data_IF_646153540242
#
_entry.id   IF_646153540242
#
_cell.length_a   1.000
_cell.length_b   1.000
_cell.length_c   1.000
_cell.angle_alpha   90.00
_cell.angle_beta   90.00
_cell.angle_gamma   90.00
#
_symmetry.space_group_name_H-M   'P 1'
#
loop_
_entity.id
_entity.type
_entity.pdbx_description
1 polymer ?
#
# COMPACT_ATOMS: atom_id res chain seq x y z
N UNK A 1 -16.53 10.28 27.65
CA UNK A 1 -15.18 9.62 28.06
C UNK A 1 -14.44 9.74 27.09
N UNK A 2 -13.65 9.98 27.85
CA UNK A 2 -11.79 9.61 26.94
C UNK A 2 -12.15 8.64 26.14
N UNK A 3 -11.48 8.69 24.94
CA UNK A 3 -11.31 7.24 24.21
C UNK A 3 -10.00 6.92 24.41
N UNK A 4 -9.98 5.26 24.87
CA UNK A 4 -8.85 4.68 25.08
C UNK A 4 -8.03 4.28 23.66
N UNK A 5 -6.38 4.29 23.90
CA UNK A 5 -5.84 3.93 22.97
C UNK A 5 -6.29 2.68 22.24
N UNK A 6 -6.92 1.57 22.59
CA UNK A 6 -7.33 0.48 21.90
C UNK A 6 -8.48 0.94 21.13
N UNK A 7 -9.65 1.69 21.78
CA UNK A 7 -10.38 2.54 20.79
C UNK A 7 -10.13 3.23 19.73
N UNK A 8 -9.10 4.11 20.03
CA UNK A 8 -8.75 5.04 19.12
C UNK A 8 -7.88 4.12 17.78
N UNK A 9 -7.27 2.50 18.03
CA UNK A 9 -6.80 2.19 17.21
C UNK A 9 -8.11 0.93 15.90
N UNK A 10 -9.06 0.61 17.08
CA UNK A 10 -9.98 0.05 16.42
C UNK A 10 -10.35 0.87 15.43
N UNK A 11 -11.43 1.95 16.18
CA UNK A 11 -11.83 3.03 14.83
C UNK A 11 -11.16 3.47 14.45
N UNK A 12 -10.07 3.94 14.22
CA UNK A 12 -9.26 4.57 12.94
C UNK A 12 -9.15 3.33 12.05
N UNK A 13 -9.45 2.11 12.16
CA UNK A 13 -9.32 1.24 10.97
C UNK A 13 -10.76 0.59 10.55
N UNK A 14 -11.39 0.20 11.32
CA UNK A 14 -13.47 -0.39 11.17
C UNK A 14 -14.33 0.55 11.37
N UNK A 15 -14.16 2.11 12.02
CA UNK A 15 -14.95 3.12 12.20
C UNK A 15 -16.20 2.08 13.01
N UNK A 16 -15.73 1.52 13.94
CA UNK A 16 -16.59 1.40 14.63
C UNK A 16 -17.14 1.75 15.45
N UNK A 17 -18.32 1.72 16.40
CA UNK A 17 -18.66 2.33 17.95
C UNK A 17 -17.45 2.23 19.12
N UNK A 18 -16.96 3.60 19.49
CA UNK A 18 -16.41 3.98 20.76
C UNK A 18 -16.22 2.82 21.91
N UNK A 19 -17.31 2.95 22.15
CA UNK A 19 -17.37 1.79 23.13
C UNK A 19 -16.82 0.57 23.10
N UNK A 20 -16.71 -0.50 22.19
CA UNK A 20 -16.16 -1.88 21.55
C UNK A 20 -14.57 -1.70 22.00
N UNK A 21 -13.85 -0.20 22.33
CA UNK A 21 -12.66 -0.45 22.49
C UNK A 21 -12.23 -0.56 24.01
N UNK A 22 -13.12 -0.71 24.95
CA UNK A 22 -12.62 -0.54 26.19
C UNK A 22 -12.26 -1.91 27.36
N UNK A 23 -10.93 -2.00 26.32
CA UNK A 23 -10.23 -2.94 27.37
C UNK A 23 -8.43 -2.55 27.29
N UNK A 24 -8.23 -3.04 28.64
CA UNK A 24 -6.74 -2.31 28.99
C UNK A 24 -5.55 -2.34 28.09
N UNK A 25 -5.15 -1.74 26.80
CA UNK A 25 -4.07 -2.05 26.54
C UNK A 25 -3.36 -1.47 27.77
N UNK A 26 -2.49 -1.95 27.77
CA UNK A 26 -1.83 -1.56 29.44
C UNK A 26 -0.38 -0.54 28.94
N UNK A 27 -0.45 0.26 30.02
CA UNK A 27 0.16 1.36 29.69
C UNK A 27 1.79 1.26 30.18
N UNK A 28 2.13 1.45 28.97
CA UNK A 28 3.62 1.93 28.89
C UNK A 28 4.64 1.00 30.15
N UNK A 29 5.36 -0.18 29.72
CA UNK A 29 6.60 -0.65 30.24
C UNK A 29 7.78 -0.24 29.82
N UNK A 30 8.38 0.77 29.69
CA UNK A 30 10.04 1.69 29.14
C UNK A 30 10.64 0.66 29.20
N UNK A 31 10.81 -0.65 27.99
CA UNK A 31 11.87 -1.30 27.40
C UNK A 31 12.37 -0.84 26.12
N UNK A 32 13.03 -1.40 25.65
CA UNK A 32 13.88 -1.08 24.00
C UNK A 32 12.59 -1.68 23.08
N UNK A 33 12.25 -1.34 21.96
CA UNK A 33 11.34 -2.05 20.83
C UNK A 33 11.77 -2.92 20.76
N UNK A 34 11.30 -4.37 20.40
CA UNK A 34 11.98 -5.91 20.24
C UNK A 34 10.93 -6.64 19.10
N UNK A 35 11.51 -6.98 18.64
CA UNK A 35 10.68 -8.37 17.80
C UNK A 35 9.56 -9.28 18.88
N UNK A 36 9.02 -9.57 18.53
CA UNK A 36 7.94 -10.46 19.37
C UNK A 36 6.86 -11.72 18.47
N UNK A 37 6.13 -12.63 18.80
CA UNK A 37 5.29 -13.20 17.86
C UNK A 37 3.90 -12.47 18.51
N UNK A 38 2.64 -12.47 17.83
CA UNK A 38 1.16 -12.44 18.00
C UNK A 38 1.00 -13.92 18.39
N UNK A 39 0.04 -14.03 18.82
CA UNK A 39 -0.87 -15.44 18.64
C UNK A 39 -1.20 -16.00 17.78
N UNK A 40 -1.21 -15.58 16.24
CA UNK A 40 -1.48 -16.28 14.81
C UNK A 40 -0.24 -16.26 14.65
N UNK A 41 1.39 -16.30 15.58
CA UNK A 41 2.79 -16.54 14.99
C UNK A 41 3.49 -14.90 13.60
N UNK A 42 2.44 -13.96 14.01
CA UNK A 42 2.95 -12.95 13.24
C UNK A 42 4.44 -12.03 13.91
N UNK A 43 5.06 -12.51 13.09
CA UNK A 43 6.31 -10.69 13.21
C UNK A 43 5.87 -9.19 13.80
N UNK A 44 5.86 -9.16 15.02
CA UNK A 44 5.79 -8.14 15.54
C UNK A 44 6.79 -7.23 15.60
N UNK A 45 6.93 -5.31 15.55
CA UNK A 45 8.21 -5.30 16.41
C UNK A 45 7.62 -4.10 17.54
N UNK A 46 7.96 -3.83 18.51
CA UNK A 46 7.46 -2.59 19.45
C UNK A 46 7.83 -3.27 20.68
N UNK A 47 7.26 -2.08 21.95
CA UNK A 47 7.22 -2.72 22.98
C UNK A 47 6.75 -3.77 23.70
N UNK A 48 7.72 -4.91 24.11
CA UNK A 48 7.04 -5.96 24.38
C UNK A 48 6.58 -6.42 26.30
N UNK A 49 5.64 -6.90 26.82
CA UNK A 49 5.64 -6.36 28.65
C UNK A 49 5.82 -8.04 28.97
N UNK A 50 6.67 -9.38 28.41
CA UNK A 50 7.56 -9.80 29.13
C UNK A 50 8.70 -9.54 29.01
N UNK A 51 9.45 -9.15 30.15
CA UNK A 51 10.86 -8.47 30.92
C UNK A 51 11.84 -9.29 30.13
N UNK A 52 12.25 -9.88 28.53
CA UNK A 52 13.21 -10.80 28.41
C UNK A 52 13.27 -10.84 26.98
N UNK A 53 13.15 -9.97 26.44
CA UNK A 53 13.38 -10.01 24.58
C UNK A 53 14.89 -10.45 24.28
N UNK A 54 14.82 -11.23 23.19
CA UNK A 54 15.92 -11.25 22.24
C UNK A 54 15.92 -9.92 21.55
N UNK A 55 17.37 -9.58 21.23
CA UNK A 55 17.55 -8.18 20.63
C UNK A 55 17.84 -8.75 18.62
N UNK A 56 17.52 -10.16 18.44
CA UNK A 56 18.00 -10.73 17.02
C UNK A 56 16.28 -11.79 16.67
N UNK A 57 16.68 -11.53 15.51
CA UNK A 57 14.87 -12.60 14.93
C UNK A 57 15.49 -14.00 15.08
N UNK A 58 16.57 -13.82 15.20
CA UNK A 58 16.51 -15.95 14.95
C UNK A 58 16.53 -16.07 16.86
N UNK A 59 16.38 -15.52 17.77
CA UNK A 59 15.76 -15.62 19.00
C UNK A 59 14.48 -16.19 19.83
N UNK A 60 14.18 -17.03 19.85
CA UNK A 60 12.77 -17.54 20.56
C UNK A 60 12.05 -16.17 21.11
N UNK A 61 10.55 -16.07 20.09
CA UNK A 61 10.03 -14.89 20.33
C UNK A 61 9.60 -15.40 21.34
N UNK A 62 8.76 -14.59 22.49
CA UNK A 62 8.22 -14.37 23.24
C UNK A 62 6.34 -14.28 23.10
N UNK A 63 5.96 -15.35 23.10
CA UNK A 63 4.19 -15.47 22.93
C UNK A 63 3.65 -15.27 23.78
N UNK A 64 2.41 -14.84 23.05
CA UNK A 64 1.21 -14.20 24.05
C UNK A 64 1.11 -15.06 25.27
N UNK A 65 0.80 -14.74 26.30
CA UNK A 65 0.62 -15.57 27.05
C UNK A 65 -0.72 -15.07 27.62
N UNK A 66 -2.18 -16.60 27.70
CA UNK A 66 -3.42 -16.05 28.35
C UNK A 66 -3.17 -15.85 29.94
N UNK A 67 -3.14 -15.19 30.63
CA UNK A 67 -3.71 -14.52 31.68
C UNK A 67 -4.94 -14.51 32.43
N UNK A 68 -5.59 -15.66 32.47
CA UNK A 68 -6.63 -15.69 33.37
C UNK A 68 -8.14 -15.66 32.29
N UNK A 69 -9.19 -14.87 32.83
CA UNK A 69 -10.05 -14.76 31.47
C UNK A 69 -10.07 -13.66 30.51
N UNK A 70 -8.92 -13.09 30.61
CA UNK A 70 -8.12 -11.93 29.81
C UNK A 70 -7.00 -11.93 28.79
N UNK A 71 -7.75 -11.95 27.36
CA UNK A 71 -6.95 -11.79 26.24
C UNK A 71 -6.15 -10.93 26.05
N UNK A 72 -4.65 -11.48 25.96
CA UNK A 72 -3.64 -9.88 26.05
C UNK A 72 -2.72 -9.91 24.82
N UNK A 73 -2.63 -9.29 24.23
CA UNK A 73 -1.82 -8.63 23.02
C UNK A 73 -0.02 -8.81 23.77
N UNK A 74 0.99 -9.11 23.48
CA UNK A 74 1.98 -9.38 24.26
C UNK A 74 2.79 -8.05 23.88
N UNK A 75 2.34 -6.76 23.88
CA UNK A 75 2.85 -5.69 23.27
C UNK A 75 1.95 -4.51 23.14
N UNK A 76 2.23 -3.16 22.98
CA UNK A 76 1.81 -2.07 22.53
C UNK A 76 1.24 -2.36 21.13
N UNK A 77 0.21 -2.92 20.80
CA UNK A 77 -0.37 -2.59 19.73
C UNK A 77 -0.89 -1.95 18.19
N UNK A 78 -0.88 0.05 18.88
CA UNK A 78 -0.55 0.83 17.93
C UNK A 78 0.75 0.50 17.60
N UNK A 79 1.71 0.99 18.96
CA UNK A 79 3.07 1.25 18.22
C UNK A 79 3.80 0.06 17.01
N UNK A 80 3.08 -1.24 17.40
CA UNK A 80 3.61 -2.26 16.48
C UNK A 80 3.17 -2.38 15.27
N UNK A 81 1.95 -1.86 14.91
CA UNK A 81 1.09 -1.41 13.45
C UNK A 81 1.73 0.42 12.92
N UNK A 82 2.28 1.25 13.87
CA UNK A 82 3.13 2.07 13.20
C UNK A 82 4.28 2.28 13.24
N UNK A 83 5.34 1.17 13.98
CA UNK A 83 6.48 0.71 13.33
C UNK A 83 6.58 -0.38 12.57
N UNK A 84 5.97 -1.15 12.22
CA UNK A 84 5.60 -1.87 10.57
C UNK A 84 5.60 -0.76 9.74
N UNK A 85 4.82 -0.03 10.04
CA UNK A 85 3.92 0.98 8.55
C UNK A 85 4.84 2.04 8.31
N UNK A 86 5.65 2.22 9.23
CA UNK A 86 6.73 3.59 8.95
C UNK A 86 8.28 2.36 9.12
N UNK A 87 8.22 1.59 9.31
CA UNK A 87 9.44 0.55 8.98
C UNK A 87 10.67 0.48 9.72
N UNK A 88 9.84 0.72 11.52
CA UNK A 88 11.11 1.22 12.29
C UNK A 88 11.79 -0.15 12.68
N UNK A 89 11.43 -1.12 12.30
CA UNK A 89 11.36 -2.82 12.47
C UNK A 89 12.90 -2.62 11.31
N UNK A 90 13.39 -2.37 10.41
CA UNK A 90 14.33 -2.48 9.61
C UNK A 90 15.81 -1.24 9.86
N UNK A 91 14.99 -0.61 10.85
CA UNK A 91 16.47 0.44 10.99
C UNK A 91 17.11 -0.47 12.59
N UNK A 92 16.51 -1.67 12.80
CA UNK A 92 17.64 -2.26 14.33
C UNK A 92 18.31 -2.86 13.90
N UNK A 93 17.48 -4.01 12.51
CA UNK A 93 18.52 -5.03 11.70
C UNK A 93 19.75 -4.11 11.39
N UNK A 94 19.78 -2.96 11.00
CA UNK A 94 21.42 -2.32 10.69
C UNK A 94 22.31 -2.05 11.49
N UNK A 95 21.69 -2.08 12.84
CA UNK A 95 22.60 -1.59 14.25
C UNK A 95 23.26 -2.68 14.78
N UNK A 96 23.05 -3.89 14.30
CA UNK A 96 24.03 -4.77 14.75
C UNK A 96 25.23 -5.42 13.23
N UNK A 97 25.13 -4.42 12.30
CA UNK A 97 26.13 -4.75 11.35
C UNK A 97 26.83 -3.43 11.24
N UNK A 98 27.82 -2.89 11.28
CA UNK A 98 28.69 -1.47 11.72
C UNK A 98 28.49 -0.69 9.51
N UNK A 99 26.71 -0.49 8.99
CA UNK A 99 26.75 -0.79 7.87
C UNK A 99 26.17 0.54 7.25
N UNK A 100 25.67 1.13 8.01
CA UNK A 100 24.96 2.26 7.54
C UNK A 100 25.84 3.43 7.00
N UNK A 101 27.68 3.77 6.88
CA UNK A 101 28.58 4.51 6.36
C UNK A 101 28.55 3.82 5.40
N UNK A 102 29.21 2.22 4.86
CA UNK A 102 29.56 1.54 3.88
C UNK A 102 28.32 1.48 3.14
N UNK A 103 27.19 1.47 3.45
CA UNK A 103 25.62 1.12 2.49
C UNK A 103 25.84 2.69 1.82
N UNK A 104 26.10 3.98 2.52
CA UNK A 104 25.61 5.17 1.80
C UNK A 104 26.95 5.33 0.59
N UNK A 105 28.36 4.96 1.05
CA UNK A 105 29.21 5.22 0.28
C UNK A 105 29.21 4.32 -1.19
N UNK A 106 28.57 3.11 -0.94
CA UNK A 106 28.54 2.26 -2.17
C UNK A 106 27.21 2.51 -2.23
N UNK A 107 26.37 3.28 -2.70
CA UNK A 107 25.16 3.92 -2.82
C UNK A 107 25.60 4.84 -3.88
N UNK A 108 26.25 6.03 -3.08
CA UNK A 108 27.03 6.93 -3.55
C UNK A 108 28.00 6.97 -5.08
N UNK A 109 28.39 5.74 -4.93
CA UNK A 109 29.11 5.16 -5.99
C UNK A 109 28.68 4.78 -7.09
N UNK A 110 27.40 3.54 -6.92
CA UNK A 110 27.04 3.33 -7.86
C UNK A 110 26.27 3.99 -8.33
N UNK A 111 25.33 5.18 -7.90
CA UNK A 111 24.72 5.99 -8.88
C UNK A 111 25.07 7.01 -9.45
N UNK A 112 26.60 7.30 -9.19
CA UNK A 112 27.46 8.26 -9.53
C UNK A 112 28.16 7.29 -11.34
N UNK A 113 28.42 6.44 -11.22
CA UNK A 113 28.92 5.41 -11.81
C UNK A 113 27.22 4.95 -12.98
N UNK A 114 26.24 4.46 -12.73
CA UNK A 114 25.31 3.89 -13.13
C UNK A 114 24.63 5.03 -14.31
N UNK A 115 24.59 6.59 -14.64
CA UNK A 115 24.80 6.81 -15.66
C UNK A 115 25.17 6.38 -17.00
N UNK A 116 26.68 5.85 -16.41
CA UNK A 116 27.95 5.21 -17.79
C UNK A 116 27.74 3.87 -17.74
N UNK A 117 26.93 3.04 -17.17
CA UNK A 117 26.61 1.65 -17.43
C UNK A 117 25.73 1.14 -18.18
N UNK A 118 25.91 0.30 -19.27
CA UNK A 118 24.85 -0.38 -20.23
C UNK A 118 23.41 -0.40 -18.93
N UNK A 119 22.49 -0.92 -19.85
CA UNK A 119 21.39 -1.22 -19.32
C UNK A 119 21.52 -2.82 -18.71
N UNK A 120 22.32 -3.70 -19.72
CA UNK A 120 22.52 -4.95 -19.23
C UNK A 120 23.28 -5.08 -18.06
N UNK A 121 23.85 -4.35 -17.89
CA UNK A 121 24.99 -4.58 -16.91
C UNK A 121 24.50 -3.82 -15.54
N UNK A 122 23.68 -2.93 -15.37
CA UNK A 122 22.87 -2.84 -14.65
C UNK A 122 22.00 -3.56 -14.15
N UNK A 123 21.26 -4.25 -14.87
CA UNK A 123 19.91 -5.31 -14.87
C UNK A 123 21.06 -6.89 -13.84
N UNK A 124 22.19 -7.05 -14.27
CA UNK A 124 23.19 -8.03 -14.26
C UNK A 124 23.61 -7.57 -12.06
N UNK A 125 23.99 -6.53 -11.86
CA UNK A 125 24.77 -5.99 -11.23
C UNK A 125 23.14 -6.22 -9.77
N UNK A 126 22.00 -5.59 -10.35
CA UNK A 126 20.67 -5.64 -9.72
C UNK A 126 20.66 -7.23 -9.25
N UNK A 127 20.42 -7.69 -10.43
CA UNK A 127 20.41 -9.41 -9.84
C UNK A 127 21.07 -10.13 -9.06
N UNK A 128 22.51 -9.60 -8.81
CA UNK A 128 23.50 -9.41 -7.94
C UNK A 128 23.35 -9.41 -6.41
N UNK A 129 23.15 -8.40 -6.68
CA UNK A 129 22.50 -7.45 -5.27
C UNK A 129 21.19 -8.24 -4.84
N UNK A 130 20.26 -8.20 -5.44
CA UNK A 130 19.06 -8.91 -5.08
C UNK A 130 19.26 -9.93 -4.63
N UNK A 131 20.46 -11.24 -4.36
CA UNK A 131 20.73 -12.42 -4.32
C UNK A 131 20.16 -13.01 -2.79
N UNK A 132 19.96 -13.78 -2.73
CA UNK A 132 18.97 -14.20 -1.60
C UNK A 132 17.45 -13.57 -1.31
N UNK A 133 16.94 -12.74 -1.84
CA UNK A 133 15.83 -12.14 -1.76
C UNK A 133 14.47 -13.17 -1.13
N UNK A 134 14.88 -14.38 -1.69
CA UNK A 134 14.02 -15.76 -1.25
C UNK A 134 13.81 -16.17 0.20
N UNK A 135 15.06 -15.86 0.50
CA UNK A 135 15.59 -16.07 1.79
C UNK A 135 15.48 -15.31 3.18
N UNK A 136 14.79 -13.73 2.74
CA UNK A 136 14.25 -12.67 3.91
C UNK A 136 13.16 -13.22 4.30
N UNK A 137 13.06 -13.86 5.84
CA UNK A 137 11.99 -14.28 6.91
C UNK A 137 10.78 -13.06 6.90
N UNK A 138 11.31 -11.71 6.88
CA UNK A 138 10.30 -10.88 7.14
C UNK A 138 10.47 -9.61 6.37
N UNK A 139 9.84 -8.88 5.80
CA UNK A 139 8.43 -9.13 5.65
C UNK A 139 8.19 -9.93 5.10
N UNK A 140 6.91 -10.72 5.19
CA UNK A 140 6.50 -11.91 4.42
C UNK A 140 6.43 -11.93 3.30
N UNK A 141 7.31 -12.51 2.48
CA UNK A 141 6.87 -12.42 0.59
C UNK A 141 5.53 -13.66 0.03
N UNK A 142 4.89 -13.67 -0.59
CA UNK A 142 5.06 -12.07 -1.73
C UNK A 142 3.89 -11.19 -1.39
N UNK A 143 3.21 -11.16 0.06
CA UNK A 143 2.06 -10.19 0.41
C UNK A 143 2.39 -10.11 1.72
N UNK A 144 2.83 -9.41 2.43
CA UNK A 144 2.81 -9.06 3.93
C UNK A 144 1.19 -8.71 4.50
N UNK A 145 1.12 -9.49 5.35
CA UNK A 145 -0.35 -8.86 5.92
C UNK A 145 -0.82 -9.32 7.16
N UNK A 146 0.62 -8.74 8.15
CA UNK A 146 1.03 -8.76 9.56
C UNK A 146 0.34 -7.63 10.19
N UNK A 147 -0.05 -6.45 9.62
CA UNK A 147 -0.53 -5.21 10.28
C UNK A 147 -2.57 -5.39 10.28
N UNK A 148 -2.92 -6.28 9.02
CA UNK A 148 -4.32 -6.45 9.51
C UNK A 148 -4.39 -7.74 9.98
N UNK A 149 -2.95 -8.81 10.36
CA UNK A 149 -3.68 -9.54 11.12
C UNK A 149 -3.54 -8.94 13.01
N UNK A 150 -3.25 -8.31 13.05
CA UNK A 150 -2.85 -7.54 13.99
C UNK A 150 -3.78 -7.24 14.46
N UNK A 151 -5.05 -6.32 13.26
CA UNK A 151 -6.26 -5.79 13.77
C UNK A 151 -7.48 -6.61 13.96
N UNK A 152 -7.49 -7.50 13.43
CA UNK A 152 -8.06 -8.43 13.39
C UNK A 152 -8.02 -9.01 14.95
N UNK A 153 -6.87 -9.73 15.38
CA UNK A 153 -7.02 -10.04 16.80
C UNK A 153 -6.84 -9.36 17.71
N UNK A 154 -6.81 -7.66 17.57
CA UNK A 154 -7.14 -6.65 18.59
C UNK A 154 -8.53 -6.57 18.67
N UNK A 155 -9.57 -6.93 17.41
CA UNK A 155 -10.81 -7.06 17.59
C UNK A 155 -11.38 -8.20 18.22
N UNK A 156 -10.94 -9.20 17.85
CA UNK A 156 -11.30 -10.60 18.43
C UNK A 156 -11.26 -10.68 19.81
N UNK A 157 -10.33 -9.96 20.46
CA UNK A 157 -9.82 -9.73 21.56
C UNK A 157 -11.07 -8.70 22.59
N UNK A 158 -11.26 -7.55 21.88
CA UNK A 158 -12.12 -6.28 22.33
C UNK A 158 -13.40 -7.36 22.15
N UNK A 159 -13.95 -7.96 21.63
CA UNK A 159 -15.22 -8.95 20.86
C UNK A 159 -15.45 -9.96 22.33
N UNK A 160 -13.95 -10.73 22.40
CA UNK A 160 -14.33 -11.76 23.34
C UNK A 160 -14.58 -11.43 24.98
N UNK A 161 -13.85 -9.91 25.21
CA UNK A 161 -13.46 -9.43 26.84
C UNK A 161 -15.01 -8.72 26.91
N UNK A 162 -16.37 -9.07 25.97
CA UNK A 162 -17.37 -8.29 26.13
C UNK A 162 -18.52 -8.78 25.74
N UNK A 163 -18.24 -10.06 25.74
CA UNK A 163 -18.85 -11.13 25.53
C UNK A 163 -19.61 -10.80 23.75
N UNK A 164 -19.24 -10.23 23.06
CA UNK A 164 -19.88 -9.59 21.60
C UNK A 164 -19.46 -10.79 20.12
N UNK A 165 -20.75 -11.70 20.30
CA UNK A 165 -20.85 -12.15 18.65
C UNK A 165 -20.27 -11.78 17.41
N UNK A 166 -21.38 -10.28 17.32
CA UNK A 166 -20.90 -9.63 16.15
C UNK A 166 -20.81 -7.68 16.28
N UNK A 167 -19.95 -7.48 15.50
CA UNK A 167 -19.72 -5.74 15.58
C UNK A 167 -19.84 -4.67 14.43
N UNK A 168 -20.82 -4.16 14.59
CA UNK A 168 -21.17 -3.20 13.52
C UNK A 168 -19.81 -1.99 13.14
N UNK A 169 -19.93 -2.14 11.86
CA UNK A 169 -18.33 -0.95 11.71
C UNK A 169 -18.72 -0.18 9.84
N UNK A 170 -17.99 0.91 9.69
CA UNK A 170 -17.89 0.97 8.43
C UNK A 170 -17.31 0.15 7.38
N UNK A 171 -17.59 -0.19 6.22
CA UNK A 171 -17.23 -0.85 5.15
C UNK A 171 -15.68 -0.48 4.51
N UNK A 172 -14.96 -1.02 4.47
CA UNK A 172 -13.54 -0.48 3.84
C UNK A 172 -13.29 0.62 2.48
N UNK A 173 -14.30 -0.26 1.52
CA UNK A 173 -14.56 0.50 0.41
C UNK A 173 -15.76 0.69 -0.17
N UNK A 174 -15.81 2.05 -0.89
CA UNK A 174 -17.39 2.40 -1.18
C UNK A 174 -17.77 1.65 -2.28
N UNK A 175 -19.20 1.72 -1.67
CA UNK A 175 -20.15 0.86 -2.69
C UNK A 175 -20.22 -0.61 -2.37
N UNK A 176 -19.85 -0.87 -1.42
CA UNK A 176 -20.12 -2.56 -0.81
C UNK A 176 -18.68 -3.03 -1.54
N UNK A 177 -17.42 -2.69 -2.30
CA UNK A 177 -16.75 -3.50 -3.03
C UNK A 177 -15.63 -4.01 -1.99
N UNK A 178 -15.45 -5.44 -2.61
CA UNK A 178 -15.10 -6.38 -1.53
C UNK A 178 -13.39 -5.76 -1.48
N UNK A 179 -12.64 -4.95 -2.46
CA UNK A 179 -11.72 -5.11 -2.36
C UNK A 179 -11.14 -3.79 -3.39
N UNK A 180 -9.81 -2.65 -3.57
CA UNK A 180 -9.87 -1.98 -4.24
C UNK A 180 -8.48 -2.20 -5.33
N UNK A 181 -8.30 -1.78 -6.39
CA UNK A 181 -7.65 -1.90 -7.61
C UNK A 181 -7.17 -0.31 -8.31
N UNK A 182 -5.99 -0.32 -8.19
CA UNK A 182 -5.34 1.47 -8.63
C UNK A 182 -4.37 0.45 -9.86
N UNK A 183 -4.08 1.74 -10.80
CA UNK A 183 -3.28 1.24 -12.15
C UNK A 183 -2.51 2.15 -12.06
N UNK A 184 -0.85 2.56 -12.12
CA UNK A 184 -0.24 3.61 -11.92
C UNK A 184 0.98 3.09 -13.00
N UNK A 185 1.48 4.72 -13.36
CA UNK A 185 3.01 4.46 -14.28
C UNK A 185 3.39 5.42 -14.11
N UNK A 186 4.51 4.58 -14.24
CA UNK A 186 6.04 5.61 -13.19
C UNK A 186 7.05 5.33 -15.19
N UNK A 187 6.95 6.88 -15.17
CA UNK A 187 7.46 7.30 -16.75
C UNK A 187 8.80 8.13 -16.81
N UNK A 188 9.85 7.00 -17.13
CA UNK A 188 10.88 7.41 -16.34
C UNK A 188 12.42 8.03 -17.58
N UNK A 189 11.51 7.89 -18.95
CA UNK A 189 12.37 8.42 -20.27
C UNK A 189 11.77 8.71 -21.09
N UNK A 190 12.19 9.50 -21.67
CA UNK A 190 11.66 10.11 -23.34
C UNK A 190 10.43 9.15 -23.90
N UNK A 191 11.21 7.90 -24.25
CA UNK A 191 10.62 6.89 -25.02
C UNK A 191 8.98 6.43 -24.33
N UNK A 192 9.56 5.98 -22.99
CA UNK A 192 8.30 6.27 -22.22
C UNK A 192 7.30 7.37 -22.24
N UNK A 193 7.75 8.56 -22.27
CA UNK A 193 6.75 9.54 -22.11
C UNK A 193 6.04 9.34 -23.62
N UNK A 194 6.51 9.39 -24.79
CA UNK A 194 6.16 9.48 -26.34
C UNK A 194 5.38 7.99 -26.18
N UNK A 195 5.20 6.88 -25.54
CA UNK A 195 4.25 5.72 -25.41
C UNK A 195 3.09 6.23 -24.70
N UNK A 196 2.98 6.85 -23.85
CA UNK A 196 1.95 7.52 -23.16
C UNK A 196 0.67 7.15 -24.03
N UNK A 197 0.35 8.45 -25.29
CA UNK A 197 -0.85 7.93 -25.54
C UNK A 197 -1.18 6.70 -25.84
N UNK A 198 -0.12 6.37 -26.49
CA UNK A 198 -1.10 4.63 -26.98
C UNK A 198 -0.91 3.77 -25.54
N UNK A 199 -0.28 3.77 -24.25
CA UNK A 199 -0.86 3.28 -23.02
C UNK A 199 -2.45 3.41 -22.60
N UNK A 200 -2.51 4.97 -22.58
CA UNK A 200 -4.02 5.17 -22.81
C UNK A 200 -4.56 4.39 -23.32
N UNK A 201 -4.57 4.06 -24.67
CA UNK A 201 -5.49 3.84 -25.53
C UNK A 201 -5.90 2.38 -25.09
N UNK A 202 -4.57 1.70 -24.82
CA UNK A 202 -4.69 0.16 -24.37
C UNK A 202 -5.32 0.18 -22.99
N UNK A 203 -5.35 1.38 -21.96
CA UNK A 203 -6.06 1.00 -20.84
C UNK A 203 -7.66 1.29 -21.14
N UNK A 204 -7.85 2.21 -21.83
CA UNK A 204 -9.04 2.62 -22.37
C UNK A 204 -9.75 0.99 -22.79
N UNK A 205 -9.31 0.74 -23.72
CA UNK A 205 -9.59 -0.59 -24.31
C UNK A 205 -10.39 -1.64 -23.16
N UNK A 206 -9.23 -2.04 -22.03
CA UNK A 206 -10.23 -2.39 -21.03
C UNK A 206 -10.78 -1.83 -19.90
N UNK A 207 -11.39 -0.27 -20.18
CA UNK A 207 -12.33 0.41 -19.20
C UNK A 207 -11.20 0.65 -17.60
N UNK A 208 -9.78 0.68 -17.73
CA UNK A 208 -9.12 1.13 -16.38
C UNK A 208 -8.62 2.30 -16.88
N UNK A 209 -8.95 3.07 -15.76
CA UNK A 209 -7.98 4.29 -15.48
C UNK A 209 -6.89 4.95 -15.06
N UNK A 210 -5.83 5.32 -15.32
CA UNK A 210 -4.40 5.06 -14.35
C UNK A 210 -3.88 6.28 -13.71
N UNK A 211 -3.23 6.70 -12.97
CA UNK A 211 -2.04 7.58 -13.44
C UNK A 211 -0.93 7.78 -13.61
N UNK A 212 -0.30 8.86 -14.04
CA UNK A 212 1.05 8.67 -14.73
C UNK A 212 1.75 9.83 -13.47
N UNK A 213 2.76 9.20 -13.38
CA UNK A 213 4.01 9.73 -12.08
C UNK A 213 5.23 10.25 -13.06
N UNK A 214 5.18 11.72 -13.72
CA UNK A 214 6.31 12.09 -14.46
C UNK A 214 7.25 13.10 -13.81
N UNK A 215 8.39 12.56 -13.89
CA UNK A 215 9.50 13.47 -13.56
C UNK A 215 9.65 14.81 -14.27
N UNK A 216 9.81 15.57 -13.16
CA UNK A 216 10.15 16.83 -13.60
C UNK A 216 10.83 17.59 -13.97
N UNK A 217 12.44 16.90 -13.80
CA UNK A 217 13.50 17.56 -14.29
C UNK A 217 14.66 16.86 -14.94
N UNK A 218 15.60 16.94 -15.50
CA UNK A 218 16.66 16.25 -16.58
C UNK A 218 16.16 14.90 -17.36
N UNK A 219 15.05 14.44 -16.94
CA UNK A 219 15.12 13.21 -17.76
C UNK A 219 14.08 13.46 -19.14
N UNK A 220 13.45 14.54 -19.64
CA UNK A 220 12.94 14.90 -20.48
C UNK A 220 12.32 16.11 -20.56
N UNK A 221 12.13 17.16 -21.73
CA UNK A 221 10.47 17.98 -21.29
C UNK A 221 9.59 17.77 -21.12
N UNK A 222 8.40 18.24 -20.80
CA UNK A 222 7.09 17.63 -20.23
C UNK A 222 6.13 18.75 -21.29
N UNK A 223 5.77 19.06 -22.06
CA UNK A 223 5.12 19.81 -22.26
C UNK A 223 3.79 20.17 -21.31
N UNK A 224 3.06 21.14 -21.73
CA UNK A 224 1.59 21.71 -21.14
C UNK A 224 0.59 20.92 -21.69
N UNK A 225 0.69 20.81 -23.13
CA UNK A 225 -0.18 20.10 -23.94
C UNK A 225 -0.20 18.53 -23.82
N UNK A 226 1.33 17.33 -23.50
CA UNK A 226 0.88 16.36 -22.49
C UNK A 226 0.41 15.91 -21.02
N UNK A 227 0.39 17.06 -20.24
CA UNK A 227 -0.28 16.55 -19.09
C UNK A 227 -1.60 17.22 -19.39
N UNK A 228 -2.09 18.01 -20.32
CA UNK A 228 -3.58 17.99 -20.50
C UNK A 228 -4.29 16.82 -20.74
N UNK A 229 -3.43 16.47 -22.35
CA UNK A 229 -4.01 15.20 -22.90
C UNK A 229 -4.47 13.98 -21.93
N UNK A 230 -3.31 13.91 -20.82
CA UNK A 230 -3.81 12.83 -19.47
C UNK A 230 -4.67 13.41 -19.03
N UNK A 231 -5.21 14.72 -18.69
CA UNK A 231 -6.41 14.88 -17.67
C UNK A 231 -7.79 15.02 -18.81
N UNK A 232 -7.63 15.50 -19.77
CA UNK A 232 -8.75 15.29 -20.79
C UNK A 232 -9.67 13.99 -21.36
N UNK A 233 -8.38 13.02 -20.84
CA UNK A 233 -8.91 11.49 -21.17
C UNK A 233 -9.31 10.98 -19.81
N UNK A 234 -9.10 11.72 -18.41
CA UNK A 234 -9.88 11.25 -17.34
C UNK A 234 -8.54 10.53 -17.22
N UNK A 235 -6.95 10.51 -17.53
CA UNK A 235 -6.12 9.90 -16.27
C UNK A 235 -5.78 11.02 -15.20
N UNK A 236 -5.20 10.37 -14.45
CA UNK A 236 -4.69 10.94 -13.55
C UNK A 236 -2.65 11.35 -13.78
N UNK A 237 -2.46 12.63 -13.20
CA UNK A 237 -0.99 13.44 -13.26
C UNK A 237 -0.40 13.29 -11.88
N UNK A 238 0.49 13.14 -11.82
CA UNK A 238 1.72 12.99 -10.52
C UNK A 238 2.93 13.13 -10.21
N UNK A 239 3.27 13.93 -9.46
CA UNK A 239 4.98 13.86 -9.56
C UNK A 239 5.72 12.77 -9.04
N UNK A 240 6.66 12.51 -9.97
CA UNK A 240 7.74 11.68 -9.87
C UNK A 240 9.15 11.60 -9.32
N UNK A 241 9.71 11.50 -7.95
CA UNK A 241 10.67 12.95 -7.78
C UNK A 241 11.29 13.92 -8.54
N UNK A 242 11.76 14.64 -8.20
CA UNK A 242 12.29 15.98 -8.87
C UNK A 242 12.74 15.90 -10.02
N UNK A 243 14.20 15.03 -10.36
CA UNK A 243 14.72 14.73 -11.16
C UNK A 243 15.29 13.23 -11.14
N UNK A 244 14.74 12.28 -10.39
CA UNK A 244 15.14 10.66 -10.55
C UNK A 244 16.14 10.16 -9.93
N UNK A 245 17.02 10.97 -10.19
CA UNK A 245 18.65 10.44 -9.66
C UNK A 245 18.99 9.74 -8.47
N UNK A 246 17.99 9.12 -7.37
CA UNK A 246 18.43 8.37 -7.03
C UNK A 246 18.83 8.68 -5.41
N UNK A 247 18.50 10.32 -5.60
CA UNK A 247 18.97 10.85 -4.49
C UNK A 247 18.68 11.56 -3.77
N UNK A 248 16.91 12.13 -3.48
CA UNK A 248 16.06 12.77 -3.27
C UNK A 248 16.67 12.41 -1.46
N UNK A 249 16.75 11.43 -0.97
CA UNK A 249 16.59 10.84 0.75
C UNK A 249 18.16 10.57 0.94
N UNK A 250 18.93 11.52 0.02
CA UNK A 250 20.43 11.32 0.53
C UNK A 250 21.15 12.37 1.70
N UNK A 251 20.21 13.44 1.72
CA UNK A 251 20.56 14.61 2.99
C UNK A 251 19.10 15.50 3.16
N UNK A 252 18.82 15.13 4.77
CA UNK A 252 17.95 16.14 5.14
C UNK A 252 17.75 17.22 4.21
N UNK A 253 18.71 18.35 4.41
CA UNK A 253 18.78 19.81 3.95
C UNK A 253 18.75 19.54 2.29
N UNK A 254 19.43 18.95 1.49
CA UNK A 254 19.29 18.50 0.20
C UNK A 254 18.07 17.72 0.07
N UNK A 255 17.00 17.11 0.49
CA UNK A 255 15.72 16.56 0.71
C UNK A 255 14.44 18.15 0.51
N UNK A 256 15.25 18.94 1.75
CA UNK A 256 14.17 20.10 1.92
C UNK A 256 14.29 21.21 0.87
N UNK A 257 15.13 21.17 0.42
CA UNK A 257 15.64 21.91 -1.42
C UNK A 257 14.64 21.52 -2.27
N UNK A 258 14.82 20.38 -2.06
CA UNK A 258 13.90 19.60 -3.58
C UNK A 258 12.28 19.43 -3.25
N UNK A 259 11.75 19.33 -1.73
CA UNK A 259 11.08 18.55 -1.82
C UNK A 259 9.72 20.57 -2.27
N UNK A 260 10.62 21.79 -1.88
CA UNK A 260 10.01 22.74 -1.77
C UNK A 260 10.12 22.96 -3.53
N UNK A 261 11.12 22.89 -4.78
CA UNK A 261 10.70 22.39 -5.99
C UNK A 261 9.52 21.65 -6.51
N UNK A 262 9.48 20.30 -5.81
CA UNK A 262 8.75 19.37 -5.90
C UNK A 262 7.21 19.48 -5.94
N UNK A 263 7.06 20.57 -4.38
CA UNK A 263 5.82 21.08 -4.05
C UNK A 263 4.97 21.90 -5.15
N UNK A 264 6.10 22.94 -5.81
CA UNK A 264 6.01 23.62 -6.48
C UNK A 264 5.62 23.32 -7.77
N UNK A 265 6.41 21.83 -8.47
CA UNK A 265 5.46 21.43 -9.64
C UNK A 265 4.29 20.50 -9.39
N UNK A 266 4.42 20.47 -7.82
CA UNK A 266 2.77 19.75 -7.67
C UNK A 266 1.29 20.55 -7.28
N UNK A 267 1.85 21.77 -7.20
CA UNK A 267 0.66 23.09 -7.38
C UNK A 267 0.78 23.67 -9.38
N UNK A 268 2.32 23.72 -9.43
CA UNK A 268 1.84 24.10 -11.10
C UNK A 268 1.29 23.07 -11.98
N UNK A 269 1.37 21.79 -11.77
CA UNK A 269 0.57 20.95 -12.61
C UNK A 269 -0.58 19.92 -11.65
N UNK A 270 -1.17 20.45 -10.80
CA UNK A 270 -2.52 20.46 -9.80
C UNK A 270 -2.52 18.44 -9.70
N UNK A 271 -1.65 18.68 -9.42
CA UNK A 271 -1.12 17.06 -9.11
C UNK A 271 -1.12 17.13 -7.37
N UNK A 272 -1.68 15.97 -7.32
CA UNK A 272 -2.19 15.97 -5.99
C UNK A 272 -1.72 14.40 -4.97
N UNK A 273 -0.74 13.66 -6.01
CA UNK A 273 -0.34 12.17 -5.97
C UNK A 273 1.44 12.96 -6.09
N UNK A 274 2.08 11.86 -5.30
CA UNK A 274 3.87 11.82 -5.33
C UNK A 274 4.34 10.53 -5.41
N UNK A 275 4.93 10.29 -6.29
CA UNK A 275 6.03 8.67 -6.06
C UNK A 275 7.87 9.01 -6.10
N UNK A 276 8.30 8.41 -5.05
CA UNK A 276 9.66 8.71 -5.03
C UNK A 276 10.27 7.80 -6.01
N UNK A 277 11.54 8.14 -6.44
CA UNK A 277 12.18 7.62 -7.23
C UNK A 277 12.84 6.06 -6.62
N UNK A 278 12.56 5.27 -7.65
CA UNK A 278 12.87 3.76 -6.82
C UNK A 278 12.29 3.42 -5.63
N UNK A 279 11.37 4.07 -5.23
CA UNK A 279 10.90 3.98 -4.43
C UNK A 279 11.79 4.03 -2.67
N UNK A 280 12.85 4.88 -3.10
CA UNK A 280 13.63 5.25 -1.97
C UNK A 280 12.71 6.22 -0.97
N UNK A 281 13.09 6.15 -0.08
CA UNK A 281 12.00 6.40 0.95
C UNK A 281 12.47 7.02 2.67
N UNK A 282 12.21 7.91 3.22
CA UNK A 282 12.01 8.23 4.42
C UNK A 282 11.28 8.93 5.21
N UNK A 283 10.26 8.21 5.45
CA UNK A 283 8.72 8.18 6.05
C UNK A 283 8.92 9.46 7.29
N UNK A 284 9.84 9.66 7.88
CA UNK A 284 10.47 10.90 8.76
C UNK A 284 10.63 12.80 8.13
N UNK A 285 10.67 12.75 6.70
CA UNK A 285 10.49 13.69 5.79
C UNK A 285 9.57 13.56 5.17
N UNK A 286 8.15 13.20 5.15
CA UNK A 286 7.09 13.52 4.37
C UNK A 286 6.32 14.49 4.77
N UNK A 287 6.79 15.00 6.25
CA UNK A 287 6.54 16.62 6.55
C UNK A 287 6.32 17.64 5.63
N UNK A 288 7.66 18.15 5.04
CA UNK A 288 8.45 18.53 3.77
C UNK A 288 7.20 18.77 2.83
N UNK A 289 6.09 17.30 2.40
CA UNK A 289 5.65 16.99 1.40
C UNK A 289 3.70 17.59 1.17
N UNK A 290 3.70 18.48 -0.01
CA UNK A 290 2.12 19.11 0.08
C UNK A 290 1.55 18.33 -0.93
N UNK A 291 1.08 16.98 -0.88
CA UNK A 291 0.52 16.40 -1.46
C UNK A 291 -0.41 15.67 -1.14
N UNK A 292 -1.54 14.96 -1.38
CA UNK A 292 -2.73 14.54 -0.89
C UNK A 292 -2.27 12.79 -0.62
N UNK A 293 -1.92 12.37 -0.97
CA UNK A 293 -1.04 10.97 -1.10
C UNK A 293 0.56 10.93 -1.82
N UNK A 294 1.10 10.09 -1.08
CA UNK A 294 2.28 9.34 -1.84
C UNK A 294 1.97 8.09 -1.95
N UNK A 295 2.69 6.85 -3.02
CA UNK A 295 2.62 5.49 -2.69
C UNK A 295 4.06 5.10 -3.49
N UNK A 296 4.65 5.57 -2.25
CA UNK A 296 6.00 5.10 -2.14
C UNK A 296 7.05 3.63 -1.41
N UNK A 297 5.89 3.58 -0.75
CA UNK A 297 5.84 2.21 0.71
C UNK A 297 5.85 1.14 0.17
N UNK A 298 6.29 0.37 -0.07
CA UNK A 298 6.23 -0.94 -0.49
C UNK A 298 5.81 -1.59 0.13
N UNK A 299 4.53 -2.29 0.27
CA UNK A 299 4.48 -3.53 1.36
C UNK A 299 5.29 -4.80 1.52
N UNK A 300 5.80 -5.13 0.37
CA UNK A 300 7.23 -6.19 0.70
C UNK A 300 8.20 -5.85 -0.25
N UNK A 301 9.63 -5.23 0.29
CA UNK A 301 10.44 -4.61 -0.55
C UNK A 301 11.77 -5.25 -0.61
N UNK A 302 11.47 -6.67 -0.93
CA UNK A 302 12.27 -8.25 -1.51
C UNK A 302 12.89 -7.91 -2.69
N UNK A 303 12.36 -7.40 -3.68
CA UNK A 303 13.01 -6.94 -4.88
C UNK A 303 13.38 -5.46 -5.35
N UNK A 304 13.16 -4.97 -4.03
CA UNK A 304 13.45 -3.01 -4.41
C UNK A 304 15.35 -2.71 -3.90
N UNK A 305 15.61 -1.96 -4.42
CA UNK A 305 17.17 -1.29 -3.68
C UNK A 305 16.57 -0.88 -2.11
N UNK A 306 16.12 -0.70 -1.42
CA UNK A 306 15.86 -0.33 -0.15
C UNK A 306 14.85 -1.24 0.35
N UNK A 307 15.44 -2.05 1.18
CA UNK A 307 14.49 -3.20 2.05
C UNK A 307 13.80 -2.73 3.09
N UNK A 308 13.03 -2.99 3.01
CA UNK A 308 11.83 -3.64 4.16
C UNK A 308 10.62 -3.50 3.89
N UNK A 309 9.82 -2.96 3.83
CA UNK A 309 8.06 -2.67 3.56
C UNK A 309 6.62 -2.07 4.72
N UNK A 310 5.77 -1.96 4.29
CA UNK A 310 4.91 -1.64 5.56
C UNK A 310 4.05 -2.30 5.92
N UNK A 311 4.24 -3.72 5.42
CA UNK A 311 3.30 -5.02 5.98
C UNK A 311 2.00 -4.77 5.94
N UNK A 312 1.20 -3.24 5.21
CA UNK A 312 -0.08 -3.53 5.11
C UNK A 312 -0.22 -3.70 3.81
N UNK A 313 -1.42 -4.37 3.69
CA UNK A 313 -2.43 -3.82 2.31
C UNK A 313 -3.79 -2.61 2.59
N UNK A 314 -3.59 -2.09 3.37
CA UNK A 314 -4.61 -1.15 3.38
C UNK A 314 -3.65 0.45 3.29
N UNK A 315 -4.45 1.15 2.50
CA UNK A 315 -4.16 3.01 2.75
C UNK A 315 -3.74 3.40 4.35
N UNK A 316 -2.82 3.89 4.62
CA UNK A 316 -2.89 4.10 5.80
C UNK A 316 -2.69 6.73 6.13
N UNK A 317 -2.63 6.71 6.90
CA UNK A 317 -2.03 8.28 7.10
C UNK A 317 -0.27 8.48 7.47
N UNK A 318 -0.15 9.34 7.23
CA UNK A 318 1.79 9.81 7.19
C UNK A 318 1.39 11.19 7.89
N UNK A 319 1.17 12.48 9.19
CA UNK A 319 0.27 13.14 9.23
C UNK A 319 -0.72 13.34 8.20
N UNK A 320 -0.56 14.47 7.44
CA UNK A 320 -1.78 14.64 6.59
C UNK A 320 -1.46 14.13 5.12
N UNK A 321 -0.33 13.31 5.08
CA UNK A 321 -0.47 12.85 3.96
C UNK A 321 -1.09 11.35 3.85
N UNK A 322 -1.82 10.47 2.85
CA UNK A 322 -2.23 9.20 3.09
C UNK A 322 -1.12 8.41 2.16
N UNK A 323 -0.52 7.44 2.66
CA UNK A 323 0.12 6.62 1.72
C UNK A 323 -0.60 5.24 1.58
N UNK A 324 -0.49 5.02 -0.28
CA UNK A 324 -1.23 3.98 -0.51
C UNK A 324 -0.16 3.55 -1.02
N UNK A 325 -0.27 2.11 -0.16
CA UNK A 325 0.68 1.37 -0.25
C UNK A 325 0.94 0.28 -1.63
N UNK A 326 2.68 0.13 -2.15
CA UNK A 326 2.89 -0.55 -3.28
C UNK A 326 2.29 -2.41 -3.02
N UNK A 327 1.72 -2.76 -3.44
CA UNK A 327 1.38 -4.09 -3.03
C UNK A 327 1.64 -5.48 -3.64
N UNK A 328 2.03 -4.76 -4.84
CA UNK A 328 2.31 -5.85 -5.55
C UNK A 328 3.95 -5.39 -5.89
N UNK A 329 4.46 -6.87 -6.85
CA UNK A 329 5.58 -6.44 -7.26
C UNK A 329 6.08 -5.51 -8.72
N UNK A 330 6.21 -4.46 -9.07
CA UNK A 330 6.52 -3.54 -9.96
C UNK A 330 7.41 -4.49 -11.29
N UNK A 331 6.26 -4.01 -12.50
CA UNK A 331 6.63 -4.90 -13.49
C UNK A 331 8.15 -5.01 -14.35
N UNK A 332 9.22 -4.23 -13.74
CA UNK A 332 10.52 -3.74 -13.82
C UNK A 332 11.25 -5.25 -13.11
N UNK A 333 11.26 -5.08 -11.78
CA UNK A 333 11.17 -6.67 -11.35
C UNK A 333 10.71 -7.67 -11.65
N UNK A 334 9.41 -7.63 -11.78
CA UNK A 334 9.22 -8.72 -12.73
C UNK A 334 9.96 -9.56 -13.95
N UNK A 335 10.01 -8.49 -15.09
CA UNK A 335 10.16 -8.80 -16.08
C UNK A 335 12.21 -9.10 -16.35
N UNK A 336 12.74 -8.15 -15.53
CA UNK A 336 14.34 -7.94 -15.08
C UNK A 336 14.91 -8.77 -14.06
N UNK A 337 13.71 -8.41 -13.08
CA UNK A 337 14.62 -9.82 -12.04
C UNK A 337 14.70 -11.12 -12.24
N UNK A 338 12.82 -11.27 -12.13
CA UNK A 338 12.91 -12.62 -12.15
C UNK A 338 12.36 -13.76 -13.25
N UNK A 339 12.49 -13.02 -14.58
CA UNK A 339 12.48 -13.18 -16.10
C UNK A 339 10.93 -13.65 -15.99
N UNK A 340 10.02 -13.80 -15.97
CA UNK A 340 8.76 -14.24 -15.62
C UNK A 340 7.78 -13.12 -16.55
N UNK A 341 8.18 -13.41 -17.63
CA UNK A 341 6.55 -12.91 -18.71
C UNK A 341 5.35 -13.28 -18.34
N UNK A 342 4.42 -14.07 -17.21
CA UNK A 342 3.69 -14.16 -17.32
C UNK A 342 2.58 -13.06 -15.97
N UNK A 343 1.44 -12.92 -16.06
CA UNK A 343 0.56 -12.64 -14.67
C UNK A 343 0.63 -13.74 -13.72
N UNK A 344 1.62 -14.58 -13.34
CA UNK A 344 0.76 -15.65 -12.68
C UNK A 344 1.36 -14.88 -10.55
N UNK A 345 2.20 -14.47 -10.29
CA UNK A 345 3.12 -13.84 -9.24
C UNK A 345 2.00 -12.49 -9.22
N UNK A 346 1.65 -11.67 -9.97
CA UNK A 346 0.30 -10.62 -10.03
C UNK A 346 -0.92 -11.20 -9.20
N UNK A 347 -1.38 -12.43 -9.86
CA UNK A 347 -2.58 -13.18 -9.64
C UNK A 347 -2.73 -13.65 -8.58
N UNK A 348 -1.20 -14.22 -8.02
CA UNK A 348 -1.04 -14.67 -6.44
C UNK A 348 -1.31 -13.64 -5.57
N UNK A 349 -0.32 -12.11 -5.62
CA UNK A 349 -0.80 -11.09 -4.94
C UNK A 349 -1.89 -10.58 -4.70
N UNK A 350 -2.83 -10.07 -5.88
CA UNK A 350 -3.91 -10.25 -5.91
C UNK A 350 -5.25 -10.79 -5.17
N UNK A 351 -4.76 -12.77 -4.48
CA UNK A 351 -5.69 -13.33 -4.03
C UNK A 351 -5.22 -12.89 -2.79
N UNK A 352 -4.06 -12.81 -2.61
CA UNK A 352 -3.45 -12.89 -0.91
C UNK A 352 -4.17 -11.18 -0.27
N UNK A 353 -4.17 -10.37 -0.97
CA UNK A 353 -4.49 -9.00 -1.02
C UNK A 353 -5.99 -8.94 -0.60
N UNK A 354 -6.53 -9.46 -1.55
CA UNK A 354 -8.46 -10.25 -1.26
C UNK A 354 -9.06 -10.24 -0.61
N UNK A 355 -8.44 -11.51 0.13
CA UNK A 355 -8.35 -12.11 1.38
C UNK A 355 -8.57 -11.47 2.46
N UNK A 356 -7.85 -10.01 2.45
CA UNK A 356 -7.71 -9.37 3.48
C UNK A 356 -8.93 -8.06 3.14
N UNK A 357 -9.32 -7.89 1.93
CA UNK A 357 -9.85 -6.63 1.59
C UNK A 357 -9.41 -5.65 1.19
N UNK A 358 -8.10 -5.70 1.00
CA UNK A 358 -6.98 -4.85 0.96
C UNK A 358 -6.79 -3.90 -0.60
N UNK A 359 -6.03 -2.92 -0.35
CA UNK A 359 -5.83 -2.17 -1.86
C UNK A 359 -4.60 -3.43 -2.93
N UNK A 360 -5.14 -3.30 -4.09
CA UNK A 360 -4.17 -3.98 -5.19
C UNK A 360 -2.91 -2.77 -5.79
N UNK A 361 -2.27 -2.61 -5.62
CA UNK A 361 -1.80 -1.08 -6.30
C UNK A 361 -0.19 -1.79 -7.37
N UNK A 362 -0.60 -1.23 -8.99
CA UNK A 362 0.36 -1.69 -10.00
C UNK A 362 1.32 -0.75 -9.88
N UNK A 363 2.74 -0.59 -10.58
CA UNK A 363 3.71 0.19 -10.82
C UNK A 363 3.81 -0.92 -12.05
N UNK A 364 3.62 0.20 -13.12
CA UNK A 364 3.80 -0.09 -14.49
C UNK A 364 4.76 0.83 -15.74
N UNK A 365 5.91 0.48 -15.79
CA UNK A 365 5.96 1.53 -16.61
C UNK A 365 5.92 1.68 -17.70
N UNK A 366 5.89 2.47 -18.67
CA UNK A 366 5.54 3.08 -20.14
C UNK A 366 7.12 2.25 -20.63
N UNK A 367 8.18 2.59 -20.28
CA UNK A 367 9.77 2.38 -21.04
C UNK A 367 9.79 0.51 -21.27
N UNK A 368 9.17 -0.01 -20.27
CA UNK A 368 9.33 -1.82 -20.47
C UNK A 368 8.78 -1.90 -21.13
N UNK A 369 7.14 -1.35 -21.38
CA UNK A 369 5.79 -2.42 -22.21
C UNK A 369 5.92 -1.79 -23.64
N UNK A 370 6.91 -1.08 -23.66
CA UNK A 370 6.89 -0.81 -25.68
C UNK A 370 7.45 -1.96 -25.95
N UNK A 371 8.06 -3.07 -25.19
CA UNK A 371 8.18 -4.21 -25.91
C UNK A 371 7.06 -5.24 -25.88
N UNK A 372 6.93 -5.88 -26.98
CA UNK A 372 5.35 -6.28 -27.72
C UNK A 372 5.43 -7.76 -26.71
N UNK A 373 6.18 -8.22 -26.29
CA UNK A 373 6.21 -9.54 -24.68
C UNK A 373 5.49 -8.66 -23.58
N UNK A 374 6.12 -7.68 -23.20
CA UNK A 374 5.93 -7.09 -22.02
C UNK A 374 4.37 -6.62 -22.09
N UNK A 375 4.21 -5.64 -23.28
CA UNK A 375 3.11 -5.29 -23.40
C UNK A 375 1.84 -6.35 -23.19
N UNK A 376 2.18 -7.54 -23.91
CA UNK A 376 1.20 -8.74 -24.02
C UNK A 376 1.22 -8.98 -22.50
N UNK A 377 2.09 -9.32 -21.92
CA UNK A 377 1.63 -9.41 -20.37
C UNK A 377 0.79 -8.25 -19.35
N UNK A 378 1.00 -7.09 -19.85
CA UNK A 378 0.23 -6.07 -19.46
C UNK A 378 -1.20 -6.06 -19.56
N UNK A 379 -1.68 -6.52 -21.16
CA UNK A 379 -2.74 -6.40 -21.63
C UNK A 379 -3.35 -7.52 -20.85
N UNK A 380 -2.81 -8.68 -20.69
CA UNK A 380 -3.25 -10.07 -19.95
C UNK A 380 -3.71 -9.24 -18.45
N UNK A 381 -2.85 -8.56 -17.53
CA UNK A 381 -3.32 -8.18 -16.86
C UNK A 381 -4.33 -7.46 -16.38
N UNK A 382 -4.70 -6.22 -17.64
CA UNK A 382 -5.66 -5.12 -17.97
C UNK A 382 -6.89 -6.48 -18.11
N UNK A 383 -6.64 -6.87 -19.18
CA UNK A 383 -8.43 -8.44 -19.00
C UNK A 383 -8.58 -8.80 -17.80
N UNK A 384 -7.51 -9.62 -16.93
CA UNK A 384 -7.73 -10.02 -15.70
C UNK A 384 -8.56 -8.73 -14.67
N UNK A 385 -8.18 -7.90 -14.67
CA UNK A 385 -8.38 -7.02 -13.47
C UNK A 385 -9.78 -6.61 -14.19
N UNK A 386 -9.98 -5.89 -15.38
CA UNK A 386 -11.13 -5.96 -16.16
C UNK A 386 -12.56 -6.77 -15.71
N UNK A 387 -11.98 -8.34 -15.96
CA UNK A 387 -13.35 -9.27 -15.55
C UNK A 387 -13.19 -9.57 -14.05
N UNK A 388 -12.19 -8.77 -13.06
CA UNK A 388 -12.96 -9.01 -11.67
C UNK A 388 -13.55 -7.65 -11.21
N UNK A 389 -13.49 -6.61 -12.22
CA UNK A 389 -14.32 -5.04 -11.85
C UNK A 389 -16.08 -5.48 -12.44
N UNK A 390 -15.93 -6.41 -13.56
CA UNK A 390 -17.08 -6.66 -14.03
C UNK A 390 -18.24 -7.39 -13.18
N UNK A 391 -17.46 -8.72 -12.34
CA UNK A 391 -18.17 -9.12 -11.19
C UNK A 391 -18.81 -8.03 -10.04
N UNK A 392 -18.30 -7.15 -9.94
CA UNK A 392 -18.69 -6.20 -9.12
C UNK A 392 -18.03 -5.95 -7.62
N UNK A 393 -16.98 -7.15 -7.79
CA UNK A 393 -16.13 -6.97 -6.35
C UNK A 393 -15.01 -6.19 -6.01
N UNK A 394 -14.82 -5.64 -7.67
CA UNK A 394 -13.46 -4.17 -7.09
C UNK A 394 -13.63 -3.30 -7.59
N UNK A 395 -13.46 -2.51 -6.73
CA UNK A 395 -13.22 -0.80 -7.08
C UNK A 395 -12.16 -1.06 -7.73
N UNK A 396 -12.25 -0.46 -8.97
CA UNK A 396 -11.11 0.18 -9.88
C UNK A 396 -11.13 1.59 -9.51
N UNK A 397 -9.79 2.18 -9.12
CA UNK A 397 -10.14 3.56 -9.06
C UNK A 397 -8.94 4.38 -9.42
N UNK A 398 -8.61 5.55 -9.80
CA UNK A 398 -7.20 6.55 -9.98
C UNK A 398 -7.04 6.87 -8.35
N UNK A 399 -6.01 6.72 -8.02
CA UNK A 399 -5.16 7.32 -6.46
C UNK A 399 -5.80 8.48 -5.96
N UNK A 400 -6.17 8.97 -6.88
CA UNK A 400 -7.03 10.39 -6.19
C UNK A 400 -8.05 9.54 -5.35
N UNK A 401 -8.58 9.34 -6.10
CA UNK A 401 -10.39 8.47 -5.75
C UNK A 401 -10.08 8.10 -4.17
N UNK A 402 -9.03 6.63 -4.40
CA UNK A 402 -8.80 6.00 -3.03
C UNK A 402 -8.39 6.87 -2.20
N UNK A 403 -7.45 8.09 -2.33
CA UNK A 403 -6.90 9.02 -1.41
C UNK A 403 -8.11 9.78 -0.37
N UNK A 404 -9.11 10.38 -1.27
CA UNK A 404 -10.51 10.65 -1.25
C UNK A 404 -11.46 10.20 -0.14
N UNK A 405 -11.49 9.00 -0.62
CA UNK A 405 -12.19 8.16 0.04
C UNK A 405 -11.89 7.96 0.98
N UNK A 406 -10.52 7.64 1.45
CA UNK A 406 -10.01 7.32 2.29
C UNK A 406 -10.11 8.36 3.63
N UNK A 407 -9.87 9.23 3.16
CA UNK A 407 -10.43 10.72 4.14
C UNK A 407 -11.56 10.76 4.22
N UNK A 408 -12.82 10.73 3.40
CA UNK A 408 -13.91 11.01 3.75
C UNK A 408 -14.47 9.71 4.75
N UNK A 409 -14.04 8.69 4.43
CA UNK A 409 -14.50 7.42 5.30
C UNK A 409 -13.80 7.46 6.51
N UNK A 410 -12.61 8.49 6.72
CA UNK A 410 -12.25 8.47 8.06
C UNK A 410 -13.09 10.00 8.62
N UNK A 411 -13.95 10.39 8.24
CA UNK A 411 -14.68 11.30 9.19
C UNK A 411 -16.02 10.76 8.97
N UNK A 412 -16.31 9.80 8.42
CA UNK A 412 -17.62 9.10 8.77
C UNK A 412 -17.99 8.05 10.38
N UNK A 413 -19.00 8.48 10.42
CA UNK A 413 -19.69 8.09 12.05
C UNK A 413 -20.94 7.04 11.74
N UNK A 414 -20.62 6.01 12.41
CA UNK A 414 -21.62 4.82 12.80
C UNK A 414 -22.48 5.12 13.72
N UNK A 415 -23.88 5.39 13.52
CA UNK A 415 -25.11 5.86 14.85
C UNK A 415 -25.84 4.58 14.57
N UNK A 416 -26.34 4.42 16.47
CA UNK A 416 -27.29 3.19 16.37
C UNK A 416 -28.51 4.75 16.72
N UNK A 417 -29.17 4.48 16.20
CA UNK A 417 -30.96 4.41 16.13
C UNK A 417 -31.94 3.68 15.74
N UNK A 418 -33.15 3.71 17.30
CA UNK A 418 -34.10 2.43 17.17
C UNK A 418 -33.53 0.99 17.20
N UNK A 419 -31.97 0.84 17.40
CA UNK A 419 -31.54 -0.74 17.34
C UNK A 419 -30.76 -0.95 16.06
N UNK A 420 -31.25 -0.18 15.32
CA UNK A 420 -30.46 -0.27 13.77
C UNK A 420 -29.02 0.89 13.47
N UNK A 421 -28.31 0.49 12.58
CA UNK A 421 -27.30 1.11 12.65
C UNK A 421 -27.11 1.69 10.90
N UNK A 422 -26.86 2.91 11.11
CA UNK A 422 -26.42 4.46 10.12
C UNK A 422 -25.48 4.89 10.34
N UNK A 423 -25.00 5.25 8.32
CA UNK A 423 -24.05 6.12 8.49
C UNK A 423 -24.20 7.41 8.22
N UNK A 424 -23.55 8.27 9.14
CA UNK A 424 -23.69 9.92 9.15
C UNK A 424 -21.72 10.40 8.32
N UNK A 425 -22.17 11.43 7.83
CA UNK A 425 -21.08 12.07 7.30
C UNK A 425 -21.54 12.24 6.07
N UNK A 426 -20.67 13.40 5.40
CA UNK A 426 -20.66 13.73 4.12
C UNK A 426 -19.92 12.35 3.32
N UNK A 427 -20.42 11.96 2.36
CA UNK A 427 -20.42 11.17 1.40
C UNK A 427 -20.86 9.60 1.68
N UNK A 428 -21.51 9.84 2.99
CA UNK A 428 -22.19 8.20 3.26
C UNK A 428 -23.08 7.50 2.46
N UNK A 429 -23.86 8.06 1.47
CA UNK A 429 -24.17 7.46 0.62
C UNK A 429 -23.57 6.76 -0.07
N UNK A 430 -22.17 6.84 0.01
CA UNK A 430 -21.18 5.21 -0.60
C UNK A 430 -21.28 4.55 0.46
N UNK A 431 -20.97 4.92 1.64
CA UNK A 431 -20.86 4.12 2.64
C UNK A 431 -21.72 2.76 2.82
N UNK A 432 -21.25 1.52 3.28
CA UNK A 432 -21.87 0.62 3.55
C UNK A 432 -21.75 -0.10 5.13
N UNK A 433 -23.07 -0.03 5.75
CA UNK A 433 -22.99 -0.91 7.46
C UNK A 433 -22.14 -2.16 6.91
N UNK A 434 -21.36 -2.70 7.41
CA UNK A 434 -21.07 -4.54 7.31
C UNK A 434 -20.54 -4.71 9.09
N UNK A 435 -20.77 -6.02 8.95
CA UNK A 435 -20.70 -6.68 10.16
C UNK A 435 -19.41 -7.57 10.55
N UNK A 436 -18.80 -7.35 11.39
CA UNK A 436 -17.11 -8.65 11.94
C UNK A 436 -18.34 -9.21 13.02
N UNK A 437 -17.97 -10.43 12.26
CA UNK A 437 -18.72 -11.81 12.74
C UNK A 437 -17.75 -12.37 13.77
N UNK A 438 -17.49 -12.75 14.97
CA UNK A 438 -16.63 -14.04 15.49
C UNK A 438 -16.74 -15.53 15.41
N UNK A 439 -15.90 -16.15 14.79
CA UNK A 439 -15.72 -16.83 13.80
C UNK A 439 -14.88 -18.20 14.94
N UNK A 440 -14.85 -18.39 15.79
CA UNK A 440 -14.12 -19.22 16.49
C UNK A 440 -12.98 -18.11 17.29
N UNK A 441 -11.76 -18.33 16.71
CA UNK A 441 -10.80 -17.60 17.05
C UNK A 441 -10.46 -16.58 15.83
N UNK A 442 -11.04 -16.54 14.90
CA UNK A 442 -11.27 -15.24 13.59
C UNK A 442 -12.13 -14.68 13.35
N UNK A 443 -12.31 -14.01 12.62
CA UNK A 443 -13.47 -13.01 12.12
C UNK A 443 -13.89 -13.53 10.84
N UNK A 444 -14.97 -13.17 10.56
CA UNK A 444 -15.66 -13.26 9.09
C UNK A 444 -16.68 -11.98 9.01
N UNK A 445 -16.42 -10.83 7.60
CA UNK A 445 -17.70 -10.09 7.50
C UNK A 445 -18.54 -10.25 6.66
N UNK A 446 -20.03 -9.71 7.38
CA UNK A 446 -20.91 -9.84 6.38
C UNK A 446 -21.29 -8.53 6.03
N UNK A 447 -22.51 -8.34 5.13
CA UNK A 447 -23.06 -7.01 5.40
C UNK A 447 -24.62 -7.45 5.57
N UNK A 448 -25.41 -6.28 6.01
CA UNK A 448 -27.00 -6.49 5.88
C UNK A 448 -27.42 -6.60 4.92
N UNK A 449 -28.54 -7.81 4.51
CA UNK A 449 -29.31 -8.27 3.46
C UNK A 449 -30.29 -7.15 2.51
N UNK A 450 -30.34 -6.18 3.49
CA UNK A 450 -31.42 -4.93 2.88
C UNK A 450 -30.38 -4.22 1.65
N UNK A 451 -29.25 -4.71 1.68
CA UNK A 451 -28.51 -3.18 0.83
C UNK A 451 -27.91 -4.33 -0.48
N UNK A 452 -28.67 -5.26 -1.26
CA UNK A 452 -28.28 -6.33 -2.14
C UNK A 452 -29.13 -5.06 -3.10
N UNK A 453 -28.95 -4.49 -3.98
CA UNK A 453 -29.60 -3.74 -4.95
C UNK A 453 -28.67 -2.55 -6.09
N UNK A 454 -27.79 -3.82 -6.53
CA UNK A 454 -27.35 -3.04 -7.88
C UNK A 454 -27.95 -3.26 -9.30
N UNK A 455 -28.28 -2.26 -10.42
CA UNK A 455 -28.83 -2.95 -11.80
C UNK A 455 -27.78 -3.55 -12.31
N UNK A 456 -28.22 -4.24 -13.29
CA UNK A 456 -27.18 -4.87 -14.09
C UNK A 456 -26.13 -3.90 -15.08
N UNK A 457 -25.00 -3.89 -14.79
CA UNK A 457 -24.00 -3.78 -15.89
C UNK A 457 -23.85 -4.71 -16.84
N UNK A 458 -24.14 -5.93 -16.66
CA UNK A 458 -24.12 -7.50 -17.17
C UNK A 458 -24.16 -7.47 -18.57
N UNK A 459 -24.51 -6.84 -19.45
CA UNK A 459 -24.85 -7.03 -20.78
C UNK A 459 -24.06 -6.03 -21.97
N UNK A 460 -22.86 -5.07 -21.55
CA UNK A 460 -22.12 -3.92 -22.22
C UNK A 460 -20.83 -4.83 -22.70
N UNK A 461 -20.19 -5.37 -22.47
CA UNK A 461 -18.87 -6.15 -22.55
C UNK A 461 -18.84 -6.86 -23.28
N UNK A 462 -19.13 -8.20 -23.91
CA UNK A 462 -19.14 -9.31 -24.48
C UNK A 462 -18.97 -9.40 -26.24
N UNK A 463 -19.14 -7.66 -26.53
CA UNK A 463 -19.29 -7.43 -28.23
C UNK A 463 -17.71 -7.23 -28.59
N UNK A 464 -16.92 -6.67 -27.63
CA UNK A 464 -15.88 -5.73 -28.12
C UNK A 464 -14.15 -6.66 -28.36
N UNK A 465 -14.47 -7.34 -27.53
CA UNK A 465 -12.56 -8.34 -27.64
C UNK A 465 -12.74 -8.67 -28.70
N UNK A 466 -12.86 -9.30 -29.80
CA UNK A 466 -12.17 -10.40 -30.73
C UNK A 466 -11.66 -9.21 -31.79
N UNK A 467 -11.97 -7.95 -32.21
CA UNK A 467 -10.91 -7.31 -33.36
C UNK A 467 -10.17 -6.43 -32.99
N UNK A 468 -9.85 -6.48 -31.77
CA UNK A 468 -8.56 -5.76 -31.42
C UNK A 468 -6.98 -6.64 -31.04
N UNK A 469 -7.14 -7.83 -30.95
CA UNK A 469 -6.10 -8.65 -30.66
C UNK A 469 -5.52 -9.01 -31.84
N UNK A 470 -5.92 -8.04 -33.16
CA UNK A 470 -5.13 -8.59 -34.68
C UNK A 470 -4.30 -7.18 -35.34
N UNK A 471 -4.26 -6.03 -34.43
CA UNK A 471 -3.53 -4.80 -35.19
C UNK A 471 -1.92 -4.85 -34.16
#
# INVERSE_FOLDING_TARGET
MQQTPASKFLTSHFRCPDDIGGFDLRSRVSCDPVYFQSVSDNVCHGECYSGFPPADFYAFLPDACRTGTTFQFPGDAVQAVENLRFERYAARSTRGNGGLTKKNVVRNLYYTVRPFLPVAVRKYLQQIYLRGWDKAPFPAWPVDRTVENILEQVLVFAMKSRNLNRVPFIWFWPDGAQNCAIMTHDVETLAGLRFCSQLMDLNESFGIKSSFQVVPEDRYNVPPSFLENIRRRGFEVNVHDLNHDGRLFSNREQFLYRARQINNYGQQWGAVGFRSAILYRNVDWYDALDFSYDMSVPNVAHLDPQRGGCCTVFPYFIGKLIELPVTTIQDYSLFHILNDYSIRLWKQQISLIREKHGLISFIIHPDYIIAKTARRVYADLLQYLSELQSTGETWIALPREVAAWWRLRNELRLVSEGGSWHIEGQGSERATVAYAVLAGDNLTFEFDEAVQGYPDLRQACSIRNEELLAS
#
